data_IF_769502020334
#
_entry.id   IF_769502020334
#
_cell.length_a   1.000
_cell.length_b   1.000
_cell.length_c   1.000
_cell.angle_alpha   90.00
_cell.angle_beta   90.00
_cell.angle_gamma   90.00
#
_symmetry.space_group_name_H-M   'P 1'
#
loop_
_entity.id
_entity.type
_entity.pdbx_description
1 polymer ?
#
# COMPACT_ATOMS: atom_id res chain seq x y z
N UNK A 1 4.67 7.52 -6.01
CA UNK A 1 4.73 5.20 -5.73
C UNK A 1 6.55 4.91 -5.44
N UNK A 2 6.35 4.07 -4.18
CA UNK A 2 7.56 3.54 -4.40
C UNK A 2 7.74 2.16 -4.27
N UNK A 3 8.62 1.47 -5.44
CA UNK A 3 9.14 0.30 -5.41
C UNK A 3 9.66 -0.20 -4.32
N UNK A 4 9.54 -1.12 -3.64
CA UNK A 4 10.78 -1.87 -2.57
C UNK A 4 11.51 -3.19 -2.85
N UNK A 5 12.22 -3.29 -3.38
CA UNK A 5 13.82 -4.51 -3.56
C UNK A 5 13.54 -4.63 -2.42
N UNK A 6 12.56 -5.86 -1.80
CA UNK A 6 13.03 -6.54 -0.12
C UNK A 6 13.65 -7.63 -0.09
N UNK A 7 15.17 -8.06 -0.88
CA UNK A 7 16.25 -8.69 -0.65
C UNK A 7 16.28 -9.98 -2.08
N UNK A 8 15.26 -9.81 -3.11
CA UNK A 8 15.39 -10.49 -4.24
C UNK A 8 16.20 -10.72 -4.93
N UNK A 9 16.57 -12.57 -4.96
CA UNK A 9 17.87 -13.05 -5.33
C UNK A 9 17.94 -13.35 -6.75
N UNK A 10 17.06 -12.94 -7.52
CA UNK A 10 16.68 -13.14 -8.93
C UNK A 10 16.92 -11.88 -9.65
N UNK A 11 16.52 -11.54 -10.98
CA UNK A 11 17.07 -10.34 -11.75
C UNK A 11 15.23 -9.32 -11.25
N UNK A 12 14.65 -9.71 -10.44
CA UNK A 12 13.93 -8.53 -9.91
C UNK A 12 14.19 -7.10 -9.60
N UNK A 13 15.19 -7.00 -8.91
CA UNK A 13 15.96 -5.59 -8.84
C UNK A 13 16.24 -4.70 -10.46
N UNK A 14 16.53 -5.65 -11.18
CA UNK A 14 17.71 -5.32 -12.48
C UNK A 14 15.80 -4.73 -12.88
N UNK A 15 14.91 -5.38 -13.41
CA UNK A 15 13.08 -5.35 -14.11
C UNK A 15 13.10 -3.85 -13.17
N UNK A 16 13.13 -3.71 -12.01
CA UNK A 16 12.53 -2.66 -11.38
C UNK A 16 12.78 -1.88 -11.35
N UNK A 17 14.17 -1.58 -11.82
CA UNK A 17 15.48 -0.61 -12.39
C UNK A 17 15.32 0.10 -13.48
N UNK A 18 14.91 -1.16 -14.52
CA UNK A 18 14.01 -0.97 -16.28
C UNK A 18 13.11 -0.19 -16.27
N UNK A 19 12.04 -0.53 -14.86
CA UNK A 19 10.89 0.24 -14.96
C UNK A 19 10.88 2.01 -14.09
N UNK A 20 12.08 2.28 -13.20
CA UNK A 20 12.52 3.62 -13.05
C UNK A 20 13.10 4.33 -13.89
N UNK A 21 13.71 3.78 -14.36
CA UNK A 21 14.52 4.38 -16.16
C UNK A 21 13.60 5.04 -17.12
N UNK A 22 12.42 3.96 -17.29
CA UNK A 22 11.29 4.29 -18.09
C UNK A 22 10.62 5.58 -18.25
N UNK A 23 10.50 5.62 -16.97
CA UNK A 23 9.45 6.08 -15.82
C UNK A 23 9.81 7.51 -15.53
N UNK A 24 9.42 8.60 -16.57
CA UNK A 24 9.63 10.03 -16.63
C UNK A 24 9.19 10.47 -14.91
N UNK A 25 8.20 10.20 -14.30
CA UNK A 25 7.95 11.06 -13.14
C UNK A 25 7.33 10.52 -11.97
N UNK A 26 7.65 10.27 -10.65
CA UNK A 26 6.88 9.86 -9.49
C UNK A 26 7.00 8.14 -9.22
N UNK A 27 7.91 7.91 -10.01
CA UNK A 27 8.75 6.03 -9.35
C UNK A 27 9.90 6.10 -8.89
N UNK A 28 9.90 5.91 -7.42
CA UNK A 28 11.22 5.44 -6.90
C UNK A 28 11.50 4.10 -6.68
N UNK A 29 12.64 3.89 -7.06
CA UNK A 29 13.12 2.29 -6.14
C UNK A 29 14.03 2.52 -4.96
N UNK A 30 13.88 1.49 -4.13
CA UNK A 30 14.13 1.33 -3.11
C UNK A 30 14.44 -0.36 -2.69
N UNK A 31 16.43 -0.48 -2.61
CA UNK A 31 16.68 -1.45 -2.50
C UNK A 31 17.26 -1.87 -1.01
N UNK A 32 16.76 -2.66 -0.62
CA UNK A 32 17.04 -3.75 0.50
C UNK A 32 17.97 -4.89 0.41
N UNK A 33 19.06 -4.86 0.51
CA UNK A 33 20.07 -5.75 -0.33
C UNK A 33 19.75 -7.40 1.04
N UNK A 34 19.04 -7.06 1.76
CA UNK A 34 19.07 -8.68 2.74
C UNK A 34 17.41 -8.76 3.14
N UNK A 35 16.56 -9.90 2.43
CA UNK A 35 15.42 -10.11 3.27
C UNK A 35 15.38 -10.22 4.66
N UNK A 36 14.59 -8.98 5.30
CA UNK A 36 14.61 -8.94 6.95
C UNK A 36 12.88 -8.83 7.57
N UNK A 37 12.22 -9.36 6.23
CA UNK A 37 10.56 -8.92 6.59
C UNK A 37 9.90 -7.95 5.95
N UNK A 38 8.74 -8.07 5.99
CA UNK A 38 7.85 -6.97 5.05
C UNK A 38 8.24 -5.81 6.41
N UNK A 39 7.79 -5.73 7.29
CA UNK A 39 7.56 -4.67 7.85
C UNK A 39 8.87 -3.57 7.94
N UNK A 40 10.43 -3.72 7.85
CA UNK A 40 11.65 -2.85 7.72
C UNK A 40 11.43 -2.71 6.01
N UNK A 41 10.94 -3.25 4.68
CA UNK A 41 10.25 -3.01 3.65
C UNK A 41 9.41 -1.95 3.75
N UNK A 42 8.16 -1.46 4.10
CA UNK A 42 7.52 -0.64 4.16
C UNK A 42 8.02 0.09 4.95
N UNK A 43 8.78 0.38 6.42
CA UNK A 43 9.51 1.30 6.73
C UNK A 43 9.95 2.28 5.80
N UNK A 44 11.21 1.43 5.04
CA UNK A 44 11.82 2.17 4.38
C UNK A 44 11.03 3.10 3.47
N UNK A 45 10.02 2.08 2.21
CA UNK A 45 9.61 3.05 1.77
C UNK A 45 8.51 4.07 2.24
N UNK A 46 8.05 4.06 3.32
CA UNK A 46 7.25 5.56 3.99
C UNK A 46 7.98 6.35 4.45
N UNK A 47 9.48 5.91 4.81
CA UNK A 47 10.32 7.29 5.03
C UNK A 47 11.01 8.17 3.90
N UNK A 48 10.70 7.46 2.84
CA UNK A 48 11.21 7.67 1.60
C UNK A 48 10.16 8.87 1.08
N UNK A 49 9.01 8.20 0.96
CA UNK A 49 7.84 8.87 0.61
C UNK A 49 7.26 10.20 1.58
N UNK A 50 7.84 10.04 2.84
CA UNK A 50 7.53 10.73 3.80
C UNK A 50 8.78 12.24 4.04
N UNK A 51 9.64 12.02 3.19
CA UNK A 51 11.15 12.68 3.36
C UNK A 51 10.57 14.47 2.44
N UNK A 52 9.57 14.01 1.90
CA UNK A 52 10.09 15.53 0.66
C UNK A 52 8.07 15.91 0.66
N UNK A 53 7.56 14.85 1.11
CA UNK A 53 5.97 15.12 0.75
C UNK A 53 4.89 15.38 1.87
N UNK A 54 4.14 16.06 2.40
CA UNK A 54 3.13 15.78 3.51
C UNK A 54 2.14 15.36 2.68
N UNK A 55 2.37 13.47 3.18
CA UNK A 55 1.50 12.32 2.90
C UNK A 55 0.78 12.38 4.05
N UNK A 56 -0.70 12.37 3.99
CA UNK A 56 -1.90 12.41 4.85
C UNK A 56 -2.01 10.93 5.22
N UNK A 57 -2.09 9.61 4.26
CA UNK A 57 -2.40 8.24 3.96
C UNK A 57 -1.46 7.50 3.20
N UNK A 58 -0.78 7.11 3.71
CA UNK A 58 -0.06 5.59 3.02
C UNK A 58 -0.23 4.37 3.17
N UNK A 59 -0.65 3.67 1.66
CA UNK A 59 -1.22 2.06 1.56
C UNK A 59 -0.43 1.51 0.96
N UNK A 60 -0.36 -0.03 1.35
CA UNK A 60 0.96 -0.45 0.79
C UNK A 60 0.48 -1.56 0.28
N UNK A 61 1.12 -2.57 -0.78
CA UNK A 61 0.52 -3.67 -1.43
C UNK A 61 1.94 -4.89 -1.61
N UNK A 62 1.75 -5.51 -1.12
CA UNK A 62 2.60 -7.10 -1.23
C UNK A 62 2.53 -7.73 -2.30
N UNK A 63 3.38 -7.90 -3.43
CA UNK A 63 2.68 -8.15 -4.43
C UNK A 63 3.63 -10.03 -4.69
N UNK A 64 3.00 -10.50 -4.26
CA UNK A 64 2.64 -11.65 -4.41
C UNK A 64 3.08 -12.23 -6.26
N UNK A 65 3.71 -13.32 -6.62
CA UNK A 65 3.86 -13.91 -7.87
C UNK A 65 2.16 -14.52 -8.38
N UNK A 66 1.27 -14.74 -7.34
CA UNK A 66 -0.36 -15.18 -7.69
C UNK A 66 -0.62 -13.74 -7.85
N UNK A 67 -0.87 -12.48 -7.44
CA UNK A 67 -1.34 -11.33 -7.92
C UNK A 67 -1.42 -10.89 -9.10
N UNK A 68 -2.94 -11.26 -9.62
CA UNK A 68 -3.35 -11.36 -10.77
C UNK A 68 -3.12 -9.42 -10.91
N UNK A 69 -2.52 -9.21 -12.35
CA UNK A 69 -1.95 -8.12 -12.57
C UNK A 69 -2.65 -6.94 -13.02
N UNK A 70 -4.25 -7.25 -12.85
CA UNK A 70 -5.56 -6.36 -13.02
C UNK A 70 -5.62 -5.53 -11.52
N UNK A 71 -5.57 -6.83 -10.71
CA UNK A 71 -6.09 -6.35 -9.24
C UNK A 71 -5.54 -4.88 -8.73
N UNK A 72 -4.30 -4.41 -9.11
CA UNK A 72 -3.75 -2.71 -9.43
C UNK A 72 -4.59 -1.94 -9.39
N UNK A 73 -5.09 -2.31 -10.91
CA UNK A 73 -6.20 -1.74 -11.70
C UNK A 73 -7.23 -1.30 -10.68
N UNK A 74 -7.76 -2.69 -10.19
CA UNK A 74 -9.08 -2.68 -9.51
C UNK A 74 -8.66 -1.53 -7.95
N UNK A 75 -7.63 -2.22 -7.71
CA UNK A 75 -7.80 -0.93 -6.35
C UNK A 75 -7.02 0.89 -6.33
N UNK A 76 -6.49 0.77 -7.43
CA UNK A 76 -6.65 2.52 -8.00
C UNK A 76 -8.03 2.70 -8.30
N UNK A 77 -9.11 2.08 -8.64
CA UNK A 77 -10.46 2.28 -9.28
C UNK A 77 -10.67 2.64 -7.56
N UNK A 78 -10.83 1.97 -7.23
CA UNK A 78 -11.55 1.66 -5.48
C UNK A 78 -11.09 2.74 -4.93
N UNK A 79 -10.09 3.09 -4.45
CA UNK A 79 -9.57 4.00 -4.32
C UNK A 79 -9.39 5.26 -4.57
N UNK A 80 -9.76 5.68 -6.25
CA UNK A 80 -10.27 6.58 -6.94
C UNK A 80 -11.78 7.20 -6.45
N UNK A 81 -12.47 6.14 -6.67
CA UNK A 81 -14.05 6.00 -5.68
C UNK A 81 -14.32 6.21 -4.75
N UNK A 82 -13.71 6.21 -3.49
CA UNK A 82 -13.66 5.50 -2.24
C UNK A 82 -12.57 6.14 -0.78
N UNK A 83 -11.81 7.02 -1.78
CA UNK A 83 -10.77 7.21 -0.83
C UNK A 83 -11.12 8.31 0.71
N UNK A 84 -12.42 8.80 0.59
CA UNK A 84 -13.12 8.95 2.14
C UNK A 84 -13.33 8.19 3.07
N UNK A 85 -13.18 6.78 2.49
CA UNK A 85 -13.21 5.71 3.36
C UNK A 85 -11.69 5.41 4.32
N UNK A 86 -10.98 5.75 3.51
CA UNK A 86 -9.93 5.37 4.09
C UNK A 86 -9.51 6.23 5.91
N UNK A 87 -10.34 7.38 5.87
CA UNK A 87 -10.02 8.16 7.09
C UNK A 87 -11.30 7.52 8.28
N UNK A 88 -12.16 6.84 7.58
CA UNK A 88 -13.14 5.77 8.45
C UNK A 88 -12.59 4.59 9.10
N UNK A 89 -11.75 3.96 7.74
CA UNK A 89 -10.60 2.92 8.35
C UNK A 89 -9.84 3.25 9.60
N UNK A 90 -8.86 4.42 9.15
CA UNK A 90 -7.96 4.50 9.92
C UNK A 90 -8.48 4.65 11.46
N UNK A 91 -9.82 5.62 11.51
CA UNK A 91 -10.45 5.93 12.98
C UNK A 91 -10.42 4.36 13.65
N UNK A 92 -11.41 3.63 12.82
CA UNK A 92 -11.06 1.90 13.42
C UNK A 92 -10.41 1.37 13.54
N UNK A 93 -8.79 1.52 12.98
CA UNK A 93 -8.23 0.75 13.38
C UNK A 93 -7.34 1.50 14.57
N UNK A 94 -7.42 2.56 15.12
CA UNK A 94 -7.28 3.44 16.48
C UNK A 94 -7.72 2.46 17.32
N UNK A 95 -9.25 2.01 17.74
CA UNK A 95 -9.97 1.75 18.29
C UNK A 95 -9.68 0.52 18.89
N UNK A 96 -8.90 -0.63 18.21
CA UNK A 96 -8.29 -1.47 18.15
C UNK A 96 -7.30 -1.96 19.51
N UNK A 97 -7.59 -2.71 20.79
CA UNK A 97 -6.39 -2.35 21.59
C UNK A 97 -4.93 -3.47 21.06
N UNK A 98 -4.22 -2.66 21.35
CA UNK A 98 -2.34 -2.68 21.15
C UNK A 98 -2.25 -3.70 20.19
N UNK A 99 -2.46 -3.65 19.17
CA UNK A 99 -1.77 -3.61 17.77
C UNK A 99 -0.70 -2.54 18.01
N UNK A 100 0.54 -2.79 17.70
CA UNK A 100 1.37 -2.09 17.87
C UNK A 100 1.87 -1.71 16.16
N UNK A 101 0.64 -0.86 15.55
CA UNK A 101 0.10 -0.45 14.51
C UNK A 101 1.48 0.40 14.28
N UNK A 102 2.20 0.02 12.86
CA UNK A 102 3.59 0.00 12.62
C UNK A 102 4.10 1.64 12.52
N UNK A 103 3.01 2.38 11.96
CA UNK A 103 3.00 4.00 11.98
C UNK A 103 1.02 3.90 12.21
N UNK A 104 0.93 5.10 12.20
CA UNK A 104 -0.09 6.14 12.27
C UNK A 104 -0.39 6.23 10.70
N UNK A 105 -1.65 6.13 9.97
CA UNK A 105 -2.19 6.48 8.92
C UNK A 105 -1.64 5.66 7.66
N UNK A 106 -0.95 4.52 7.98
CA UNK A 106 -0.39 3.54 7.33
C UNK A 106 -1.34 2.06 7.34
N UNK A 107 -1.42 1.61 6.00
CA UNK A 107 -2.21 0.22 6.18
C UNK A 107 -2.25 -0.05 5.06
N UNK A 108 -2.58 -1.72 5.14
CA UNK A 108 -2.50 -2.40 3.81
C UNK A 108 -3.63 -2.36 2.81
N UNK A 109 -3.42 -2.34 1.81
CA UNK A 109 -4.65 -1.56 0.76
C UNK A 109 -5.78 -2.95 0.62
N UNK A 110 -4.72 -4.64 0.96
CA UNK A 110 -6.21 -5.51 0.84
C UNK A 110 -6.98 -5.62 2.00
N UNK A 111 -6.47 -5.43 2.95
CA UNK A 111 -7.12 -5.35 4.68
C UNK A 111 -7.87 -4.04 4.27
N UNK A 112 -8.13 -2.96 3.50
CA UNK A 112 -8.47 -1.43 3.15
C UNK A 112 -9.82 -1.79 2.26
N UNK A 113 -9.64 -2.55 0.77
CA UNK A 113 -10.48 -3.12 -0.06
C UNK A 113 -11.30 -3.96 0.86
N UNK A 114 -10.85 -4.81 1.64
CA UNK A 114 -12.00 -5.71 2.33
C UNK A 114 -13.01 -5.18 3.11
N UNK A 115 -12.47 -4.58 4.09
CA UNK A 115 -13.02 -3.30 4.77
C UNK A 115 -14.12 -2.24 3.95
N UNK A 116 -13.63 -1.49 2.14
CA UNK A 116 -14.29 -0.82 1.38
C UNK A 116 -15.68 -1.75 1.15
N UNK A 117 -15.68 -2.92 0.72
CA UNK A 117 -16.35 -4.02 0.02
C UNK A 117 -18.11 -3.97 1.29
N UNK A 118 -17.20 -4.32 2.74
CA UNK A 118 -17.97 -4.71 3.40
C UNK A 118 -18.75 -3.06 4.32
N UNK A 119 -18.39 -2.45 3.83
CA UNK A 119 -18.97 -0.96 3.92
C UNK A 119 -20.08 -0.46 3.34
N UNK A 120 -19.89 -0.72 1.69
CA UNK A 120 -20.57 -0.55 0.72
C UNK A 120 -21.70 -1.27 0.94
N UNK A 121 -21.49 -2.64 0.67
CA UNK A 121 -22.58 -3.55 0.79
C UNK A 121 -23.49 -3.25 2.37
N UNK A 122 -23.30 -2.71 3.50
CA UNK A 122 -24.32 -2.47 4.58
C UNK A 122 -24.64 -1.29 4.06
N UNK A 123 -24.31 -0.47 3.07
CA UNK A 123 -24.85 0.87 2.98
C UNK A 123 -26.02 0.57 2.21
N UNK A 124 -25.85 -0.32 1.04
CA UNK A 124 -26.85 -0.78 0.02
C UNK A 124 -28.14 -1.41 0.87
N UNK A 125 -27.42 -2.72 1.68
CA UNK A 125 -28.60 -2.98 2.23
C UNK A 125 -29.54 -2.19 3.72
N UNK A 126 -29.24 -0.55 3.79
CA UNK A 126 -29.79 0.19 4.88
C UNK A 126 -31.07 0.81 4.16
N UNK A 127 -31.02 0.52 2.64
CA UNK A 127 -31.83 1.24 1.46
C UNK A 127 -32.74 1.13 1.31
N UNK A 128 -33.79 0.06 1.98
CA UNK A 128 -34.90 -0.46 1.82
C UNK A 128 -35.64 -0.28 3.05
#
# INVERSE_FOLDING_TARGET
>A
MSLINNGSKDNTFEKLKMLEDRNDEGLSLIDIKKYRGIDPAIKAGVRYLSKNNDLKYIGYLNFDANLNPNYFIKIMLLIKAQHELMFTYNQAQEQKPFQRNLFKNIFSLTDWEIFAHNTIEKTDCNTF
#
